data_IF_399768035890
#
_entry.id   IF_399768035890
#
_cell.length_a   1.000
_cell.length_b   1.000
_cell.length_c   1.000
_cell.angle_alpha   90.00
_cell.angle_beta   90.00
_cell.angle_gamma   90.00
#
_symmetry.space_group_name_H-M   'P 1'
#
loop_
_entity.id
_entity.type
_entity.pdbx_description
1 polymer ?
#
# COMPACT_ATOMS: atom_id res chain seq x y z
N UNK A 1 3.40 59.05 -29.46
CA UNK A 1 4.92 58.63 -28.58
C UNK A 1 4.59 57.24 -27.91
N UNK A 2 4.60 56.07 -27.96
CA UNK A 2 5.85 55.44 -28.99
C UNK A 2 4.86 54.05 -29.25
N UNK A 3 6.04 53.69 -30.69
CA UNK A 3 5.26 52.93 -31.42
C UNK A 3 5.64 51.38 -31.19
N UNK A 4 5.43 49.89 -31.25
CA UNK A 4 5.84 48.94 -32.03
C UNK A 4 4.43 47.61 -32.01
N UNK A 5 3.78 47.09 -33.11
CA UNK A 5 4.38 46.37 -34.35
C UNK A 5 4.78 45.12 -34.65
N UNK A 6 4.29 43.96 -34.43
CA UNK A 6 4.02 42.86 -35.26
C UNK A 6 5.42 41.73 -34.85
N UNK A 7 5.15 40.42 -35.39
CA UNK A 7 4.12 39.48 -35.49
C UNK A 7 5.12 37.93 -35.47
N UNK A 8 4.61 37.02 -35.05
CA UNK A 8 4.59 35.70 -35.66
C UNK A 8 5.74 34.62 -36.21
N UNK A 9 5.86 33.61 -35.69
CA UNK A 9 6.52 32.70 -36.53
C UNK A 9 7.84 31.88 -35.29
N UNK A 10 7.62 30.89 -35.42
CA UNK A 10 8.57 29.28 -35.62
C UNK A 10 9.82 29.43 -35.47
N UNK A 11 10.43 29.16 -33.95
CA UNK A 11 11.17 27.66 -34.66
C UNK A 11 11.49 26.60 -32.88
N UNK A 12 11.58 25.37 -33.36
CA UNK A 12 11.79 24.15 -32.43
C UNK A 12 12.94 24.40 -31.98
N UNK A 13 13.28 24.10 -30.93
CA UNK A 13 14.98 24.46 -29.85
C UNK A 13 14.95 23.39 -29.00
N UNK A 14 15.85 21.97 -29.40
CA UNK A 14 15.87 20.83 -28.43
C UNK A 14 17.59 21.51 -27.51
N UNK A 15 17.86 20.95 -27.26
CA UNK A 15 19.12 20.54 -25.86
C UNK A 15 19.70 21.98 -25.10
N UNK A 16 19.66 21.56 -24.46
CA UNK A 16 20.64 20.67 -23.19
C UNK A 16 20.03 19.91 -21.76
N UNK A 17 20.12 18.46 -21.71
CA UNK A 17 20.67 17.92 -20.96
C UNK A 17 22.23 17.61 -20.39
N UNK A 18 22.54 18.13 -19.46
CA UNK A 18 24.31 17.86 -19.12
C UNK A 18 24.33 16.59 -19.06
N UNK A 19 24.97 15.87 -19.67
CA UNK A 19 25.96 15.09 -19.80
C UNK A 19 26.25 14.12 -19.02
N UNK A 20 26.08 12.71 -19.31
CA UNK A 20 27.20 11.65 -19.30
C UNK A 20 27.31 10.97 -21.00
N UNK A 21 27.66 11.41 -21.76
CA UNK A 21 28.46 10.22 -22.50
C UNK A 21 29.28 9.61 -22.01
N UNK A 22 29.37 8.04 -22.42
CA UNK A 22 29.88 7.50 -23.51
C UNK A 22 29.09 6.49 -23.81
N UNK A 23 28.32 6.20 -24.74
CA UNK A 23 29.03 5.07 -25.95
C UNK A 23 27.77 4.26 -26.19
N UNK A 24 26.80 4.28 -27.91
CA UNK A 24 26.08 3.63 -28.57
C UNK A 24 27.56 2.40 -29.07
N UNK A 25 27.26 1.15 -29.44
CA UNK A 25 26.48 0.72 -30.44
C UNK A 25 26.72 -0.77 -30.11
N UNK A 26 25.38 -1.53 -30.77
CA UNK A 26 25.62 -2.78 -31.18
C UNK A 26 25.21 -4.26 -30.14
N UNK A 27 23.85 -4.70 -30.56
CA UNK A 27 23.26 -5.74 -31.04
C UNK A 27 23.61 -7.20 -30.50
N UNK A 28 23.35 -7.43 -29.34
CA UNK A 28 23.13 -9.21 -29.32
C UNK A 28 22.26 -9.22 -27.95
N UNK A 29 20.92 -9.58 -28.53
CA UNK A 29 19.51 -9.99 -27.77
C UNK A 29 20.44 -10.81 -26.18
N UNK A 30 20.15 -9.89 -25.19
CA UNK A 30 19.89 -10.95 -23.49
C UNK A 30 19.33 -11.34 -23.62
N UNK A 31 18.99 -12.64 -23.78
CA UNK A 31 17.86 -13.64 -23.31
C UNK A 31 18.03 -13.08 -21.40
N UNK A 32 16.65 -12.73 -21.44
CA UNK A 32 16.42 -12.29 -19.64
C UNK A 32 16.62 -13.48 -18.79
N UNK A 33 17.78 -13.41 -17.96
CA UNK A 33 18.73 -13.73 -17.17
C UNK A 33 17.64 -14.08 -16.26
N UNK A 34 17.32 -15.46 -15.78
CA UNK A 34 16.28 -16.24 -15.07
C UNK A 34 16.41 -15.23 -13.73
N UNK A 35 15.59 -14.72 -13.34
CA UNK A 35 15.59 -13.99 -11.69
C UNK A 35 15.98 -14.60 -10.63
N UNK A 36 16.75 -14.29 -10.57
CA UNK A 36 16.93 -16.13 -8.83
C UNK A 36 15.66 -15.51 -7.87
N UNK A 37 15.69 -16.96 -8.13
CA UNK A 37 14.25 -17.27 -6.75
C UNK A 37 15.31 -16.83 -5.32
N UNK A 38 14.81 -16.12 -4.69
CA UNK A 38 15.34 -15.65 -3.69
C UNK A 38 14.37 -17.15 -3.03
N UNK A 39 15.17 -17.75 -1.83
CA UNK A 39 14.90 -18.34 -1.32
C UNK A 39 13.70 -18.05 -0.07
N UNK A 40 11.83 -18.66 -0.23
CA UNK A 40 11.08 -18.47 0.43
C UNK A 40 11.42 -18.50 1.89
N UNK A 41 11.11 -17.15 2.85
CA UNK A 41 11.36 -18.01 4.57
C UNK A 41 10.61 -18.84 5.17
N UNK A 42 10.97 -19.52 5.47
CA UNK A 42 10.49 -20.31 6.68
C UNK A 42 8.79 -19.61 7.05
N UNK A 43 8.04 -20.30 7.17
CA UNK A 43 6.92 -19.89 8.00
C UNK A 43 7.36 -19.43 8.99
N UNK A 44 7.76 -20.39 10.46
CA UNK A 44 7.92 -19.63 11.53
C UNK A 44 8.63 -18.29 12.05
N UNK A 45 9.29 -18.31 10.87
CA UNK A 45 10.33 -16.97 10.65
C UNK A 45 9.36 -15.65 10.26
N UNK A 46 8.47 -16.32 9.33
CA UNK A 46 7.67 -14.82 9.14
C UNK A 46 6.63 -14.40 10.33
N UNK A 47 6.24 -15.70 10.93
CA UNK A 47 5.86 -15.09 12.07
C UNK A 47 6.03 -14.45 13.21
N UNK A 48 7.16 -15.10 13.27
CA UNK A 48 8.01 -14.29 14.44
C UNK A 48 8.66 -12.73 14.04
N UNK A 49 8.85 -12.30 12.74
CA UNK A 49 8.76 -10.89 12.09
C UNK A 49 7.54 -10.40 12.26
N UNK A 50 5.96 -11.23 11.91
CA UNK A 50 5.07 -10.40 12.39
C UNK A 50 4.85 -9.78 13.59
N UNK A 51 5.21 -11.12 14.56
CA UNK A 51 4.51 -10.91 16.04
C UNK A 51 5.18 -9.55 16.42
N UNK A 52 6.61 -9.71 15.78
CA UNK A 52 8.14 -8.51 16.36
C UNK A 52 7.47 -7.12 15.48
N UNK A 53 6.78 -7.16 14.32
CA UNK A 53 6.28 -5.83 13.74
C UNK A 53 4.93 -5.49 14.64
N UNK A 54 4.19 -6.61 15.79
CA UNK A 54 3.19 -6.38 16.37
C UNK A 54 1.56 -6.59 15.16
N UNK A 55 2.00 -7.31 14.39
CA UNK A 55 1.51 -7.91 13.61
C UNK A 55 0.54 -9.34 13.95
N UNK A 56 -0.87 -9.12 14.67
CA UNK A 56 -1.62 -10.19 14.90
C UNK A 56 -1.53 -11.88 14.26
N UNK A 57 -1.40 -13.08 14.63
CA UNK A 57 -1.59 -14.15 13.93
C UNK A 57 -2.36 -14.59 13.35
N UNK A 58 -2.80 -14.70 12.56
CA UNK A 58 -4.06 -15.08 11.18
C UNK A 58 -5.41 -15.49 12.63
N UNK A 59 -6.11 -15.33 12.33
CA UNK A 59 -7.60 -14.76 13.07
C UNK A 59 -7.98 -16.75 13.10
N UNK A 60 -8.09 -17.40 14.26
CA UNK A 60 -9.50 -18.61 14.09
C UNK A 60 -10.73 -18.57 13.01
N UNK A 61 -11.48 -19.49 12.67
CA UNK A 61 -12.51 -19.40 12.29
C UNK A 61 -13.63 -18.78 12.80
N UNK A 62 -13.36 -18.03 14.34
CA UNK A 62 -14.56 -17.70 15.49
C UNK A 62 -13.74 -16.18 15.54
N UNK A 63 -12.50 -15.76 15.70
CA UNK A 63 -12.12 -14.31 15.52
C UNK A 63 -12.22 -14.08 14.16
N UNK A 64 -12.16 -14.61 13.28
CA UNK A 64 -12.50 -14.25 11.34
C UNK A 64 -13.88 -13.79 11.70
N UNK A 65 -14.96 -14.23 11.93
CA UNK A 65 -16.31 -13.89 12.05
C UNK A 65 -16.44 -12.89 12.62
N UNK A 66 -16.04 -12.69 13.93
CA UNK A 66 -15.88 -11.36 15.05
C UNK A 66 -15.40 -10.30 14.48
N UNK A 67 -13.74 -10.43 13.53
CA UNK A 67 -13.58 -9.54 12.83
C UNK A 67 -14.50 -8.91 12.07
N UNK A 68 -14.45 -9.74 10.58
CA UNK A 68 -15.73 -9.48 9.65
C UNK A 68 -16.68 -8.64 10.02
N UNK A 69 -17.55 -9.42 10.92
CA UNK A 69 -19.14 -7.90 11.06
C UNK A 69 -18.56 -6.87 11.96
N UNK A 70 -17.26 -6.67 12.60
CA UNK A 70 -16.83 -5.05 13.31
C UNK A 70 -16.13 -4.58 12.17
N UNK A 71 -15.74 -4.87 11.22
CA UNK A 71 -15.31 -4.32 9.91
C UNK A 71 -16.51 -3.53 8.88
N UNK A 72 -17.44 -4.92 8.79
CA UNK A 72 -18.72 -4.57 8.03
C UNK A 72 -19.63 -3.23 8.85
N UNK A 73 -19.43 -3.44 9.72
CA UNK A 73 -20.58 -2.32 10.94
C UNK A 73 -19.80 -1.09 10.93
N UNK A 74 -18.94 -0.85 10.65
CA UNK A 74 -17.27 0.29 10.50
C UNK A 74 -17.82 0.78 9.26
N UNK A 75 -17.76 0.34 7.94
CA UNK A 75 -17.35 0.48 6.78
C UNK A 75 -18.01 -0.78 5.90
N UNK A 76 -19.11 -0.85 5.58
CA UNK A 76 -19.39 -1.99 4.76
C UNK A 76 -18.58 -2.91 3.62
N UNK A 77 -18.07 -1.93 2.49
CA UNK A 77 -17.56 -2.41 1.74
C UNK A 77 -16.23 -3.21 1.67
N UNK A 78 -15.85 -2.57 3.05
CA UNK A 78 -14.21 -3.03 3.31
C UNK A 78 -14.22 -4.88 3.63
N UNK A 79 -15.41 -5.26 3.62
CA UNK A 79 -15.49 -7.14 3.39
C UNK A 79 -16.11 -7.60 2.55
N UNK A 80 -16.43 -7.27 1.14
CA UNK A 80 -16.48 -7.61 0.17
C UNK A 80 -15.66 -8.99 -0.20
N UNK A 81 -13.91 -8.75 0.47
CA UNK A 81 -12.90 -9.39 0.10
C UNK A 81 -12.88 -9.66 1.32
N UNK A 82 -13.29 -10.96 1.84
CA UNK A 82 -13.30 -11.16 3.20
C UNK A 82 -11.56 -11.48 3.78
N UNK A 83 -10.93 -11.90 2.76
CA UNK A 83 -9.49 -12.17 3.22
C UNK A 83 -8.47 -11.16 3.17
N UNK A 84 -8.61 -10.54 2.27
CA UNK A 84 -8.11 -8.94 1.99
C UNK A 84 -8.65 -8.16 3.10
N UNK A 85 -9.83 -8.13 3.83
CA UNK A 85 -9.80 -7.64 5.19
C UNK A 85 -9.47 -8.01 5.86
N UNK A 86 -9.56 -8.88 6.21
CA UNK A 86 -8.52 -10.15 7.07
C UNK A 86 -7.02 -9.15 7.15
N UNK A 87 -6.30 -9.82 6.00
CA UNK A 87 -5.13 -8.87 6.05
C UNK A 87 -4.94 -7.13 6.01
N UNK A 88 -5.52 -6.60 5.87
CA UNK A 88 -5.29 -5.12 5.81
C UNK A 88 -5.85 -5.14 7.55
N UNK A 89 -6.80 -5.71 8.25
CA UNK A 89 -6.97 -5.48 9.76
C UNK A 89 -5.76 -6.40 10.37
N UNK A 90 -4.74 -6.40 10.13
CA UNK A 90 -3.66 -7.61 10.78
C UNK A 90 -2.52 -6.58 10.49
N UNK A 91 -2.58 -6.17 8.91
CA UNK A 91 -1.52 -5.25 8.96
C UNK A 91 -1.93 -3.82 9.45
N UNK A 92 -2.77 -3.30 9.41
CA UNK A 92 -3.06 -2.07 10.23
C UNK A 92 -2.87 -1.76 12.17
N UNK A 93 -2.82 -3.89 12.73
CA UNK A 93 -2.95 -3.87 13.72
C UNK A 93 -1.31 -3.69 14.27
N UNK A 94 -0.60 -4.08 13.41
CA UNK A 94 0.96 -3.79 13.22
C UNK A 94 0.84 -2.20 13.31
N UNK A 95 0.08 -0.92 12.71
CA UNK A 95 0.32 0.14 12.65
C UNK A 95 -0.21 0.37 13.75
N UNK A 96 -0.84 0.22 14.43
CA UNK A 96 -1.89 0.50 15.45
C UNK A 96 -0.20 0.58 16.67
N UNK A 97 -0.06 -0.77 16.64
CA UNK A 97 0.70 -1.08 18.19
C UNK A 97 2.30 -0.41 17.92
N UNK A 98 2.63 -0.51 16.89
CA UNK A 98 3.84 0.55 16.39
C UNK A 98 3.61 1.94 16.48
N UNK A 99 2.68 2.59 16.86
CA UNK A 99 1.99 3.63 17.34
C UNK A 99 2.08 4.83 16.18
N UNK A 100 2.15 3.93 15.29
CA UNK A 100 2.42 4.97 13.56
C UNK A 100 1.57 6.10 13.94
N UNK A 101 2.00 7.20 13.14
CA UNK A 101 1.66 8.60 13.13
C UNK A 101 0.34 8.08 11.47
N UNK A 102 -0.55 9.12 11.44
CA UNK A 102 -2.07 9.13 10.40
C UNK A 102 -2.53 7.48 10.37
N UNK A 103 -3.18 7.22 11.44
CA UNK A 103 -3.89 5.50 11.32
C UNK A 103 -4.73 5.63 10.43
N UNK A 104 -5.65 6.52 10.65
CA UNK A 104 -6.81 7.19 9.84
C UNK A 104 -6.55 7.18 8.09
N UNK A 105 -5.42 7.59 7.64
CA UNK A 105 -5.24 7.94 6.10
C UNK A 105 -4.53 6.11 5.98
N UNK A 106 -3.62 5.70 6.62
CA UNK A 106 -3.44 4.28 6.87
C UNK A 106 -4.30 3.27 6.46
N UNK A 107 -5.09 3.25 7.04
CA UNK A 107 -6.49 2.53 7.16
C UNK A 107 -7.36 2.29 5.83
N UNK A 108 -7.41 3.95 5.54
CA UNK A 108 -8.00 4.13 4.14
C UNK A 108 -7.08 3.54 2.90
N UNK A 109 -5.49 3.34 2.99
CA UNK A 109 -4.97 3.06 1.88
C UNK A 109 -5.08 1.59 2.23
N UNK A 110 -4.61 1.04 2.95
CA UNK A 110 -4.90 -0.42 3.26
C UNK A 110 -6.35 -1.11 3.00
N UNK A 111 -7.48 -0.37 3.30
CA UNK A 111 -8.69 -1.19 2.90
C UNK A 111 -9.59 -0.59 1.39
N UNK A 112 -8.13 0.09 0.65
CA UNK A 112 -8.38 0.49 -0.63
C UNK A 112 -8.06 -0.47 -1.30
N UNK A 113 -8.90 -1.53 -2.06
CA UNK A 113 -8.20 -2.22 -2.64
C UNK A 113 -9.23 -2.98 -4.10
N UNK A 114 -8.89 -3.40 -5.37
CA UNK A 114 -9.42 -3.44 -6.37
C UNK A 114 -10.54 -2.37 -6.40
N UNK A 115 -11.70 -2.67 -6.40
CA UNK A 115 -12.95 -2.03 -6.23
C UNK A 115 -13.58 -0.99 -5.15
N UNK A 116 -12.91 -1.51 -4.08
CA UNK A 116 -13.57 -1.08 -2.73
C UNK A 116 -12.25 0.53 -2.59
N UNK A 117 -13.39 1.14 -2.54
CA UNK A 117 -12.81 2.64 -1.79
C UNK A 117 -13.01 3.33 -0.17
N UNK A 118 -12.01 3.19 0.16
CA UNK A 118 -11.61 3.85 1.61
C UNK A 118 -11.52 5.01 2.41
N UNK A 119 -12.35 6.11 2.49
CA UNK A 119 -12.03 7.56 3.12
C UNK A 119 -11.12 7.26 4.41
N UNK A 120 -10.64 8.87 4.45
CA UNK A 120 -9.94 8.70 5.97
C UNK A 120 -11.31 8.26 7.15
N UNK A 121 -12.61 8.99 6.93
CA UNK A 121 -13.58 9.14 8.05
C UNK A 121 -13.60 7.34 7.93
N UNK A 122 -13.98 6.97 7.51
CA UNK A 122 -14.03 5.23 6.98
C UNK A 122 -12.56 4.80 7.85
N UNK A 123 -11.66 4.87 7.45
CA UNK A 123 -10.41 4.63 8.50
C UNK A 123 -10.70 4.85 9.80
N UNK A 124 -11.17 5.98 10.46
CA UNK A 124 -11.07 6.18 11.65
C UNK A 124 -12.22 5.31 12.19
N UNK A 125 -12.98 4.86 11.25
CA UNK A 125 -14.36 3.99 12.37
C UNK A 125 -13.80 2.69 12.37
N UNK A 126 -12.61 2.16 11.33
CA UNK A 126 -11.76 0.92 11.29
C UNK A 126 -11.59 0.82 11.99
N UNK A 127 -10.36 1.77 12.46
CA UNK A 127 -9.20 1.66 13.86
C UNK A 127 -10.06 2.08 15.21
N UNK A 128 -11.43 2.21 15.16
CA UNK A 128 -12.36 2.57 16.35
C UNK A 128 -12.59 0.62 16.49
N UNK A 129 -13.08 0.01 15.29
CA UNK A 129 -13.47 -1.21 15.50
C UNK A 129 -12.31 -2.33 15.67
N UNK A 130 -11.34 -2.21 15.10
CA UNK A 130 -10.28 -3.00 15.43
C UNK A 130 -9.79 -2.97 16.62
N UNK A 131 -9.80 -2.03 17.72
CA UNK A 131 -9.64 -1.62 18.66
C UNK A 131 -10.47 -2.58 19.65
N UNK A 132 -11.83 -1.95 19.65
CA UNK A 132 -12.65 -2.69 20.37
C UNK A 132 -13.30 -3.84 20.40
N UNK A 133 -12.58 -4.99 19.04
CA UNK A 133 -13.10 -6.44 18.98
C UNK A 133 -11.82 -6.95 19.79
N UNK A 134 -10.79 -6.40 20.26
CA UNK A 134 -9.33 -6.74 20.79
C UNK A 134 -8.38 -7.30 19.81
N UNK A 135 -8.70 -7.49 18.95
CA UNK A 135 -8.08 -8.25 17.38
C UNK A 135 -6.29 -7.73 17.30
N UNK A 136 -6.65 -6.27 17.66
CA UNK A 136 -5.00 -5.68 17.34
C UNK A 136 -3.96 -6.03 19.13
N UNK A 137 -4.56 -6.76 19.90
CA UNK A 137 -3.48 -7.18 21.21
C UNK A 137 -2.97 -8.13 20.30
N UNK A 138 -1.56 -8.23 20.55
CA UNK A 138 -0.59 -9.06 20.61
C UNK A 138 0.51 -9.43 21.91
#
# INVERSE_FOLDING_TARGET
MNRTTTAGLLLAGALAVTACSSSNDKADDPKAKPSATIPELPQKQKDEAARSAGIPPEPDAVERAKLIRALQAAAPDVVRYADKAVDAARNQCGSINGKAKRLNWGAAQRFTYKDVTTTEEQGSKINKALRATGFCKV
#
